data_IF_561690042676
#
_entry.id   IF_561690042676
#
_cell.length_a   1.000
_cell.length_b   1.000
_cell.length_c   1.000
_cell.angle_alpha   90.00
_cell.angle_beta   90.00
_cell.angle_gamma   90.00
#
_symmetry.space_group_name_H-M   'P 1'
#
loop_
_entity.id
_entity.type
_entity.pdbx_description
1 polymer ?
#
# COMPACT_ATOMS: atom_id res chain seq x y z
N UNK A 1 21.75 -50.52 -29.70
CA UNK A 1 20.96 -49.14 -29.52
C UNK A 1 21.15 -48.52 -31.10
N UNK A 2 20.65 -48.11 -32.08
CA UNK A 2 21.08 -46.63 -33.21
C UNK A 2 21.11 -45.52 -32.57
N UNK A 3 22.64 -45.22 -33.19
CA UNK A 3 23.03 -43.95 -33.31
C UNK A 3 22.15 -42.44 -33.17
N UNK A 4 21.41 -42.50 -34.34
CA UNK A 4 20.16 -41.90 -34.50
C UNK A 4 18.80 -41.78 -33.43
N UNK A 5 18.75 -42.72 -32.65
CA UNK A 5 17.57 -43.14 -31.47
C UNK A 5 18.41 -41.88 -30.29
N UNK A 6 19.56 -42.33 -29.82
CA UNK A 6 20.12 -41.08 -29.41
C UNK A 6 20.28 -39.86 -29.39
N UNK A 7 20.62 -40.07 -30.32
CA UNK A 7 20.32 -38.08 -30.98
C UNK A 7 19.19 -37.18 -30.89
N UNK A 8 18.22 -38.54 -31.25
CA UNK A 8 17.10 -38.03 -30.85
C UNK A 8 16.51 -38.08 -29.73
N UNK A 9 16.91 -38.81 -28.78
CA UNK A 9 16.15 -38.80 -27.18
C UNK A 9 17.02 -37.05 -27.06
N UNK A 10 18.39 -37.08 -27.00
CA UNK A 10 19.30 -36.06 -26.42
C UNK A 10 18.84 -34.47 -27.13
N UNK A 11 18.72 -34.50 -28.59
CA UNK A 11 17.95 -33.37 -29.08
C UNK A 11 16.08 -33.04 -28.23
N UNK A 12 15.50 -34.59 -27.46
CA UNK A 12 14.34 -34.01 -27.38
C UNK A 12 14.24 -33.34 -26.01
N UNK A 13 15.21 -34.34 -25.60
CA UNK A 13 15.64 -33.88 -23.53
C UNK A 13 16.38 -32.43 -24.00
N UNK A 14 16.98 -31.49 -24.83
CA UNK A 14 17.32 -30.44 -24.99
C UNK A 14 16.68 -29.48 -25.53
N UNK A 15 15.61 -29.81 -26.37
CA UNK A 15 14.48 -28.94 -26.83
C UNK A 15 12.65 -28.71 -25.33
N UNK A 16 13.21 -29.68 -24.33
CA UNK A 16 12.12 -29.72 -23.63
C UNK A 16 12.91 -28.87 -22.14
N UNK A 17 14.14 -28.45 -22.01
CA UNK A 17 14.59 -28.11 -21.11
C UNK A 17 14.56 -26.35 -21.81
N UNK A 18 14.71 -26.51 -22.56
CA UNK A 18 14.52 -24.99 -23.25
C UNK A 18 13.34 -24.46 -23.64
N UNK A 19 12.30 -25.01 -23.62
CA UNK A 19 11.06 -24.73 -23.38
C UNK A 19 10.40 -24.64 -22.32
N UNK A 20 10.91 -25.47 -21.00
CA UNK A 20 10.49 -25.36 -19.63
C UNK A 20 10.95 -24.05 -19.27
N UNK A 21 12.77 -23.90 -19.45
CA UNK A 21 13.63 -22.67 -19.30
C UNK A 21 12.58 -21.53 -19.76
N UNK A 22 12.09 -21.62 -20.72
CA UNK A 22 11.33 -20.36 -21.25
C UNK A 22 10.04 -20.12 -20.28
N UNK A 23 9.37 -21.05 -20.42
CA UNK A 23 8.14 -21.14 -19.29
C UNK A 23 8.59 -20.60 -18.27
N UNK A 24 9.10 -21.04 -17.42
CA UNK A 24 9.64 -20.67 -16.28
C UNK A 24 9.44 -19.41 -16.18
N UNK A 25 11.08 -18.98 -16.94
CA UNK A 25 11.50 -17.46 -17.30
C UNK A 25 10.20 -16.50 -17.41
N UNK A 26 9.23 -16.93 -18.61
CA UNK A 26 7.72 -16.03 -18.56
C UNK A 26 6.88 -16.01 -17.33
N UNK A 27 7.26 -16.78 -16.23
CA UNK A 27 6.53 -16.78 -14.71
C UNK A 27 7.51 -16.53 -14.18
N UNK A 28 8.53 -16.37 -14.13
CA UNK A 28 9.40 -15.41 -13.71
C UNK A 28 9.38 -13.98 -13.64
N UNK A 29 9.29 -13.35 -15.19
CA UNK A 29 9.15 -12.01 -15.41
C UNK A 29 7.78 -11.53 -14.96
N UNK A 30 6.82 -12.27 -15.06
CA UNK A 30 5.27 -11.89 -14.60
C UNK A 30 5.25 -11.79 -13.15
N UNK A 31 5.88 -12.40 -12.02
CA UNK A 31 6.22 -12.37 -10.66
C UNK A 31 6.79 -10.93 -10.53
N UNK A 32 8.07 -10.92 -11.28
CA UNK A 32 8.92 -9.78 -10.76
C UNK A 32 8.00 -8.51 -11.02
N UNK A 33 7.49 -8.52 -12.37
CA UNK A 33 6.88 -7.18 -12.73
C UNK A 33 6.04 -6.54 -11.68
N UNK A 34 5.02 -7.57 -10.88
CA UNK A 34 4.28 -7.64 -10.09
C UNK A 34 4.42 -6.79 -8.99
N UNK A 35 5.73 -7.59 -8.56
CA UNK A 35 6.44 -7.14 -7.19
C UNK A 35 7.62 -5.50 -7.40
N UNK A 36 8.02 -5.27 -8.75
CA UNK A 36 8.34 -4.19 -8.89
C UNK A 36 7.52 -2.71 -8.95
N UNK A 37 5.68 -3.21 -9.84
CA UNK A 37 4.38 -2.65 -9.83
C UNK A 37 4.30 -2.12 -7.85
N UNK A 38 4.50 -3.20 -6.99
CA UNK A 38 4.28 -2.82 -5.45
C UNK A 38 5.30 -2.26 -5.13
N UNK A 39 6.73 -2.34 -5.43
CA UNK A 39 7.66 -1.50 -5.09
C UNK A 39 7.96 -0.51 -5.42
N UNK A 40 7.61 0.08 -6.73
CA UNK A 40 7.36 1.42 -6.86
C UNK A 40 6.14 2.51 -6.09
N UNK A 41 5.05 1.91 -6.14
CA UNK A 41 3.69 2.20 -5.35
C UNK A 41 4.02 1.92 -3.66
N UNK A 42 4.57 1.87 -3.04
CA UNK A 42 5.31 1.58 -1.60
C UNK A 42 6.31 2.57 -1.60
N UNK A 43 7.50 3.08 -2.59
CA UNK A 43 8.00 3.96 -2.79
C UNK A 43 7.53 5.22 -2.88
N UNK A 44 6.21 5.63 -3.51
CA UNK A 44 5.41 6.80 -4.05
C UNK A 44 5.02 7.22 -2.98
N UNK A 45 4.47 6.34 -1.92
CA UNK A 45 3.70 6.18 -0.54
C UNK A 45 4.69 6.87 0.74
N UNK A 46 6.12 6.47 0.60
CA UNK A 46 7.25 6.58 1.20
C UNK A 46 7.33 8.50 0.69
N UNK A 47 7.82 8.52 -0.04
CA UNK A 47 7.69 9.82 -0.58
C UNK A 47 6.97 10.95 0.45
N UNK A 48 5.50 10.67 0.27
CA UNK A 48 4.40 11.05 0.77
C UNK A 48 4.19 11.23 1.98
N UNK A 49 5.16 10.17 2.74
CA UNK A 49 5.57 10.06 4.07
C UNK A 49 5.91 11.09 4.74
N UNK A 50 7.40 11.31 3.98
CA UNK A 50 8.16 12.69 3.98
C UNK A 50 8.10 13.80 3.92
N UNK A 51 7.12 14.26 3.18
CA UNK A 51 6.48 15.55 3.04
C UNK A 51 5.71 15.77 4.15
N UNK A 52 4.50 14.72 4.56
CA UNK A 52 3.97 14.67 5.93
C UNK A 52 4.72 15.17 7.05
N UNK A 53 5.93 14.00 7.10
CA UNK A 53 6.73 14.24 8.16
C UNK A 53 7.44 15.64 8.75
N UNK A 54 7.68 16.46 7.39
CA UNK A 54 7.97 17.59 7.50
C UNK A 54 7.30 18.64 8.17
N UNK A 55 5.72 18.52 7.61
CA UNK A 55 4.47 19.24 8.55
C UNK A 55 4.38 18.98 9.70
N UNK A 56 4.30 17.30 9.88
CA UNK A 56 4.27 17.28 11.19
C UNK A 56 5.57 18.18 12.34
N UNK A 57 6.89 18.27 11.86
CA UNK A 57 8.02 18.55 12.56
C UNK A 57 8.23 20.41 12.41
N UNK A 58 7.38 21.09 11.25
CA UNK A 58 7.53 22.09 11.14
C UNK A 58 5.57 22.73 11.00
N UNK A 59 4.53 22.94 11.40
CA UNK A 59 2.99 22.90 10.90
C UNK A 59 3.15 24.22 10.57
N UNK A 60 3.66 25.49 10.62
CA UNK A 60 3.66 26.67 9.48
C UNK A 60 4.30 26.77 8.15
N UNK A 61 4.91 25.13 8.09
CA UNK A 61 4.56 24.54 6.59
C UNK A 61 3.15 24.17 6.50
N UNK A 62 2.50 23.96 6.63
CA UNK A 62 0.89 23.68 6.33
C UNK A 62 0.14 24.80 6.19
N UNK A 63 0.36 25.96 6.43
CA UNK A 63 -0.12 27.32 6.08
C UNK A 63 0.14 27.91 5.10
N UNK A 64 1.18 27.06 4.02
CA UNK A 64 1.34 27.15 2.53
C UNK A 64 0.31 26.79 2.09
N UNK A 65 -0.56 25.59 2.17
CA UNK A 65 -1.59 25.22 1.50
C UNK A 65 -2.81 25.10 2.47
N UNK A 66 -3.66 26.60 1.85
CA UNK A 66 -5.25 26.90 2.30
C UNK A 66 -5.77 25.86 2.34
N UNK A 67 -6.14 24.70 1.51
CA UNK A 67 -6.80 23.33 1.81
C UNK A 67 -6.44 22.18 2.60
N UNK A 68 -4.90 22.26 3.18
CA UNK A 68 -5.07 21.18 4.47
C UNK A 68 -5.18 22.14 5.98
N UNK A 69 -5.43 23.09 6.05
CA UNK A 69 -5.66 23.58 7.52
C UNK A 69 -7.24 23.90 7.86
N UNK A 70 -7.78 23.99 7.08
CA UNK A 70 -9.36 24.58 6.92
C UNK A 70 -10.23 23.77 7.99
N UNK A 71 -9.32 22.76 9.04
CA UNK A 71 -10.11 22.34 9.87
C UNK A 71 -9.29 22.46 11.27
N UNK A 72 -7.92 22.42 11.31
CA UNK A 72 -6.92 22.39 11.96
C UNK A 72 -6.97 23.46 13.01
N UNK A 73 -7.80 24.05 14.10
CA UNK A 73 -7.64 25.46 14.49
C UNK A 73 -6.51 25.57 15.61
N UNK A 74 -5.26 24.19 15.61
CA UNK A 74 -4.73 24.86 16.37
C UNK A 74 -3.31 23.70 15.65
N UNK A 75 -2.29 24.02 16.24
CA UNK A 75 -0.96 23.46 16.12
C UNK A 75 -0.76 21.67 16.23
N UNK A 76 -1.48 21.00 17.71
CA UNK A 76 -1.99 20.12 17.73
C UNK A 76 -2.54 19.24 16.86
N UNK A 77 -3.80 19.56 16.64
CA UNK A 77 -4.41 19.01 15.69
C UNK A 77 -3.91 19.17 14.33
N UNK A 78 -3.28 20.39 13.77
CA UNK A 78 -2.49 19.93 12.38
C UNK A 78 -1.11 18.88 12.93
N UNK A 79 -0.79 18.30 13.97
CA UNK A 79 0.10 17.47 14.16
C UNK A 79 -0.91 16.12 14.26
N UNK A 80 -1.94 15.91 15.22
CA UNK A 80 -2.56 14.89 14.68
C UNK A 80 -3.55 14.25 13.41
N UNK A 81 -3.52 15.83 12.78
CA UNK A 81 -4.00 15.58 11.22
C UNK A 81 -3.13 14.70 10.29
N UNK A 82 -1.71 15.15 10.64
CA UNK A 82 -0.82 14.52 9.61
C UNK A 82 -0.15 13.15 10.79
N UNK A 83 -0.07 12.92 11.54
CA UNK A 83 0.24 11.94 11.65
C UNK A 83 -0.87 10.62 11.52
N UNK A 84 -2.36 11.09 12.04
CA UNK A 84 -3.00 10.07 11.43
C UNK A 84 -3.39 9.61 9.85
N UNK A 85 -2.84 10.70 8.83
CA UNK A 85 -2.51 10.85 7.33
C UNK A 85 -1.19 9.58 7.30
N UNK A 86 0.22 9.90 7.77
CA UNK A 86 0.80 9.01 8.16
C UNK A 86 0.75 7.88 8.10
N UNK A 87 -0.04 7.26 9.45
CA UNK A 87 -0.55 5.76 9.40
C UNK A 87 -1.58 5.24 8.87
N UNK A 88 -2.58 6.27 7.58
CA UNK A 88 -3.21 6.11 6.87
C UNK A 88 -2.61 5.84 5.33
N UNK A 89 -0.97 6.40 5.15
CA UNK A 89 -0.37 5.62 4.37
C UNK A 89 0.32 4.60 4.20
N UNK A 90 0.68 4.01 5.48
CA UNK A 90 1.53 3.26 5.91
C UNK A 90 0.29 1.93 5.64
N UNK A 91 -0.77 1.65 6.20
CA UNK A 91 -2.06 1.14 5.79
C UNK A 91 -1.88 0.76 4.40
N UNK A 92 -2.21 2.13 3.30
CA UNK A 92 -2.60 1.82 1.95
C UNK A 92 -1.20 0.89 1.55
N UNK A 93 0.03 0.91 1.73
CA UNK A 93 1.28 -0.06 1.64
C UNK A 93 0.68 -1.42 1.80
N UNK A 94 -0.10 -1.56 3.03
CA UNK A 94 -0.29 -3.34 3.36
C UNK A 94 -1.35 -3.83 2.45
N UNK A 95 -2.72 -3.00 2.53
CA UNK A 95 -3.62 -2.97 1.49
C UNK A 95 -3.17 -3.60 0.60
N UNK A 96 -3.26 -2.52 -0.03
CA UNK A 96 -2.71 -2.63 -1.74
C UNK A 96 -1.40 -4.11 -1.97
N UNK A 97 -0.27 -4.08 -1.20
CA UNK A 97 0.38 -5.04 -1.27
C UNK A 97 -0.47 -6.38 -0.82
N UNK A 98 -1.74 -6.32 -0.11
CA UNK A 98 -2.75 -7.57 -0.18
C UNK A 98 -3.27 -7.92 -1.50
N UNK A 99 -3.90 -6.95 -1.78
CA UNK A 99 -4.85 -7.10 -3.12
C UNK A 99 -3.78 -7.45 -4.41
N UNK A 100 -2.45 -7.07 -4.02
CA UNK A 100 -1.25 -7.20 -5.15
C UNK A 100 -0.99 -8.77 -4.66
N UNK A 101 -1.24 -9.90 -4.16
CA UNK A 101 -0.88 -10.90 -3.67
C UNK A 101 0.70 -11.10 -2.67
N UNK A 102 1.16 -9.69 -2.46
CA UNK A 102 2.42 -9.54 -1.73
C UNK A 102 2.68 -9.68 -0.65
N UNK A 103 1.45 -9.48 0.15
CA UNK A 103 1.35 -9.61 1.56
C UNK A 103 0.11 -10.81 1.76
N UNK A 104 0.48 -11.46 3.01
CA UNK A 104 -0.10 -12.75 3.19
C UNK A 104 -1.63 -12.37 4.04
N UNK A 105 -2.89 -12.86 3.95
CA UNK A 105 -3.45 -12.51 4.44
C UNK A 105 -3.62 -12.22 5.91
N UNK A 106 -2.84 -13.09 6.42
CA UNK A 106 -3.29 -13.39 7.93
C UNK A 106 -2.05 -12.13 8.62
N UNK A 107 -1.38 -11.37 8.01
CA UNK A 107 -0.73 -10.26 7.94
C UNK A 107 -1.68 -9.22 7.83
N UNK A 108 -1.82 -8.78 6.85
CA UNK A 108 -3.36 -8.09 6.13
C UNK A 108 -4.09 -7.56 7.62
N UNK A 109 -4.44 -8.89 8.17
CA UNK A 109 -5.78 -9.30 8.87
C UNK A 109 -5.38 -8.46 10.36
N UNK A 110 -4.18 -8.82 10.87
CA UNK A 110 -3.29 -7.82 11.83
C UNK A 110 -3.61 -6.46 11.72
N UNK A 111 -3.10 -6.05 10.49
CA UNK A 111 -3.26 -4.51 10.30
C UNK A 111 -4.58 -4.31 10.22
N UNK A 112 -5.60 -4.87 9.46
CA UNK A 112 -6.78 -4.21 9.85
C UNK A 112 -7.38 -4.49 10.85
N UNK A 113 -7.10 -5.14 11.87
CA UNK A 113 -7.78 -5.23 13.38
C UNK A 113 -7.36 -4.41 13.95
N UNK A 114 -5.96 -4.19 14.30
CA UNK A 114 -5.24 -2.34 14.63
C UNK A 114 -5.56 -1.15 13.90
N UNK A 115 -5.94 -0.71 12.82
CA UNK A 115 -6.56 -0.26 12.38
C UNK A 115 -7.69 0.35 12.40
N UNK A 116 -9.07 -0.94 12.82
CA UNK A 116 -10.04 -0.64 13.47
C UNK A 116 -9.80 0.19 15.01
N UNK A 117 -8.84 -0.29 15.59
CA UNK A 117 -8.96 0.39 16.44
C UNK A 117 -8.30 1.78 16.24
N UNK A 118 -8.05 2.36 15.46
CA UNK A 118 -7.32 3.27 14.88
C UNK A 118 -8.65 4.35 14.61
N UNK A 119 -9.24 3.35 14.11
CA UNK A 119 -11.09 4.05 13.16
C UNK A 119 -11.65 4.86 14.49
N UNK A 120 -11.67 3.60 15.31
CA UNK A 120 -12.34 4.39 17.00
C UNK A 120 -12.14 5.84 17.09
N UNK A 121 -11.11 6.21 17.17
CA UNK A 121 -10.38 7.41 17.76
C UNK A 121 -10.80 8.31 16.96
N UNK A 122 -11.25 9.40 17.78
CA UNK A 122 -12.08 10.74 17.45
C UNK A 122 -11.43 11.46 15.89
N UNK A 123 -9.76 11.90 16.56
CA UNK A 123 -9.32 12.72 16.02
C UNK A 123 -8.48 11.98 14.12
N UNK A 124 -9.15 10.31 14.30
CA UNK A 124 -8.88 9.94 12.97
C UNK A 124 -10.08 9.85 12.47
N UNK A 125 -11.53 9.69 12.72
CA UNK A 125 -12.51 10.10 11.74
C UNK A 125 -12.41 11.43 11.75
N UNK A 126 -12.53 12.62 12.44
CA UNK A 126 -11.88 14.05 12.01
C UNK A 126 -11.47 14.24 10.91
N UNK A 127 -10.35 13.30 10.45
CA UNK A 127 -9.19 13.49 9.15
C UNK A 127 -9.71 12.96 8.53
N UNK A 128 -10.43 11.50 8.48
CA UNK A 128 -11.35 11.09 7.02
C UNK A 128 -12.77 11.78 6.10
N UNK A 129 -13.43 12.51 7.53
CA UNK A 129 -14.43 13.27 7.32
C UNK A 129 -14.08 14.27 6.73
N UNK A 130 -12.80 14.95 7.15
CA UNK A 130 -12.59 16.27 6.38
C UNK A 130 -12.82 16.25 4.87
N UNK A 131 -13.23 17.38 4.27
CA UNK A 131 -13.01 17.67 2.82
C UNK A 131 -11.34 18.01 2.23
N UNK A 132 -10.49 18.22 3.41
CA UNK A 132 -9.65 18.18 2.78
C UNK A 132 -8.44 16.87 1.58
N UNK A 133 -8.22 17.76 0.62
CA UNK A 133 -7.56 16.97 0.00
C UNK A 133 -6.73 15.79 0.53
N UNK A 134 -6.89 14.32 0.50
CA UNK A 134 -5.90 13.15 0.92
C UNK A 134 -6.01 12.17 -0.59
N UNK A 135 -4.65 12.57 -0.61
CA UNK A 135 -3.77 11.81 -1.53
C UNK A 135 -3.65 10.47 -1.49
N UNK A 136 -4.65 9.30 -1.70
CA UNK A 136 -5.04 8.41 -1.46
C UNK A 136 -5.25 7.81 -2.64
N UNK A 137 -5.28 6.06 -3.00
CA UNK A 137 -6.53 5.56 -3.94
C UNK A 137 -7.44 5.57 -3.47
N UNK A 138 -8.21 5.74 -4.45
CA UNK A 138 -10.00 5.84 -4.59
C UNK A 138 -10.91 4.71 -3.98
N UNK A 139 -10.14 3.15 -4.23
CA UNK A 139 -10.33 2.38 -3.60
C UNK A 139 -10.42 2.29 -2.51
N UNK A 140 -9.23 2.00 -1.33
CA UNK A 140 -8.48 2.46 -0.77
C UNK A 140 -9.32 3.25 0.48
N UNK A 141 -9.76 4.78 0.15
CA UNK A 141 -10.46 5.59 0.53
C UNK A 141 -12.04 5.21 0.16
N UNK A 142 -12.57 4.57 0.21
CA UNK A 142 -14.05 4.43 0.14
C UNK A 142 -13.41 3.15 1.22
N UNK A 143 -12.61 1.61 1.21
CA UNK A 143 -12.65 0.71 2.05
C UNK A 143 -12.16 1.60 3.69
N UNK A 144 -11.49 2.29 3.87
CA UNK A 144 -11.08 3.43 5.28
C UNK A 144 -12.52 4.18 5.43
N UNK A 145 -13.14 4.56 4.30
CA UNK A 145 -14.65 5.59 4.57
C UNK A 145 -15.37 4.30 5.81
N UNK A 146 -15.38 3.28 5.04
CA UNK A 146 -16.48 2.34 5.31
C UNK A 146 -16.18 1.39 6.17
N UNK A 147 -14.89 1.39 6.97
CA UNK A 147 -13.85 0.79 8.60
C UNK A 147 -14.40 1.89 9.27
N UNK A 148 -14.19 3.46 9.15
CA UNK A 148 -14.63 3.80 10.22
C UNK A 148 -16.15 4.25 10.20
N UNK A 149 -17.29 4.13 9.74
CA UNK A 149 -18.60 3.91 9.48
C UNK A 149 -18.85 2.69 10.32
N UNK A 150 -18.39 1.37 9.96
CA UNK A 150 -18.73 0.43 10.55
C UNK A 150 -17.92 0.08 12.07
N UNK A 151 -17.08 0.79 12.80
CA UNK A 151 -16.45 0.75 13.56
C UNK A 151 -17.16 2.45 15.03
N UNK A 152 -17.94 1.88 15.89
CA UNK A 152 -17.56 2.62 16.63
C UNK A 152 -17.19 3.61 17.39
N UNK A 153 -17.35 4.77 17.75
CA UNK A 153 -16.22 5.81 18.20
C UNK A 153 -15.99 5.57 19.62
N UNK A 154 -14.67 5.59 19.97
CA UNK A 154 -14.47 4.90 21.48
C UNK A 154 -14.49 6.22 22.63
N UNK A 155 -15.56 6.27 23.17
CA UNK A 155 -15.99 7.15 24.36
C UNK A 155 -14.65 7.94 25.33
#
# INVERSE_FOLDING_TARGET
MTLDLLRTILQAISSLAIAGGLVYTAVQFRAYRRAQHFANFSKLVEMQMRLREMRVKDPALAAVYRHDLAAAGNEREAREYFFNLMQAAVFEIVWYGHTQGQVPEEYFRSWDMRMREIAAEPSFRRMIKSPSMKIMHDQFQRYVAGMVDATPERA
#
